data_IF_230585490012
#
_entry.id   IF_230585490012
#
_cell.length_a   1.000
_cell.length_b   1.000
_cell.length_c   1.000
_cell.angle_alpha   90.00
_cell.angle_beta   90.00
_cell.angle_gamma   90.00
#
_symmetry.space_group_name_H-M   'P 1'
#
loop_
_entity.id
_entity.type
_entity.pdbx_description
1 polymer ?
#
# COMPACT_ATOMS: atom_id res chain seq x y z
N UNK A 1 20.58 9.23 -10.26
CA UNK A 1 20.65 7.81 -10.85
C UNK A 1 20.20 6.74 -10.27
N UNK A 2 20.36 5.90 -12.08
CA UNK A 2 20.20 4.75 -10.97
C UNK A 2 21.48 3.74 -11.84
N UNK A 3 23.24 4.49 -11.64
CA UNK A 3 24.33 3.60 -12.36
C UNK A 3 25.20 3.60 -10.61
N UNK A 4 25.20 4.34 -9.26
CA UNK A 4 26.06 4.33 -8.53
C UNK A 4 26.14 3.32 -7.73
N UNK A 5 27.28 3.09 -7.15
CA UNK A 5 26.64 2.70 -5.63
C UNK A 5 25.95 2.85 -4.61
N UNK A 6 26.47 4.63 -4.79
CA UNK A 6 25.29 5.21 -3.90
C UNK A 6 24.19 5.58 -4.17
N UNK A 7 23.55 5.15 -5.68
CA UNK A 7 22.22 4.95 -6.37
C UNK A 7 21.80 4.13 -5.64
N UNK A 8 22.41 2.67 -5.71
CA UNK A 8 22.24 1.37 -5.00
C UNK A 8 21.54 1.40 -3.66
N UNK A 9 22.62 2.13 -2.76
CA UNK A 9 21.86 2.46 -1.19
C UNK A 9 21.20 2.81 -1.17
N UNK A 10 21.04 4.00 -2.03
CA UNK A 10 19.58 4.92 -1.59
C UNK A 10 18.52 4.25 -1.85
N UNK A 11 18.25 3.35 -3.27
CA UNK A 11 17.20 2.55 -3.45
C UNK A 11 16.83 1.05 -1.79
N UNK A 12 17.93 1.20 -1.78
CA UNK A 12 17.73 0.09 -0.79
C UNK A 12 17.31 0.56 0.75
N UNK A 13 17.86 1.37 1.04
CA UNK A 13 17.08 2.61 2.17
C UNK A 13 15.78 2.65 2.26
N UNK A 14 15.52 3.54 1.11
CA UNK A 14 13.70 4.31 0.35
C UNK A 14 13.15 3.17 0.06
N UNK A 15 13.36 2.02 -0.65
CA UNK A 15 11.88 1.43 -0.90
C UNK A 15 11.73 0.25 0.78
N UNK A 16 11.88 0.69 1.71
CA UNK A 16 11.30 -0.13 3.06
C UNK A 16 9.99 -0.99 2.69
N UNK A 17 9.06 -0.35 1.74
CA UNK A 17 7.66 -1.41 1.55
C UNK A 17 7.84 -2.04 0.22
N UNK A 18 9.03 -2.24 -0.62
CA UNK A 18 8.42 -3.08 -1.52
C UNK A 18 9.61 -4.26 -1.52
N UNK A 19 9.04 -5.56 -1.97
CA UNK A 19 9.95 -6.74 -1.45
C UNK A 19 11.09 -6.42 -2.69
N UNK A 20 12.03 -6.92 -2.57
CA UNK A 20 13.44 -7.49 -3.48
C UNK A 20 12.62 -7.79 -5.05
N UNK A 21 11.78 -9.01 -5.19
CA UNK A 21 11.10 -9.23 -6.41
C UNK A 21 10.92 -7.86 -7.33
N UNK A 22 10.01 -6.53 -6.28
CA UNK A 22 9.51 -5.99 -6.93
C UNK A 22 10.12 -5.13 -7.38
N UNK A 23 11.37 -4.58 -6.59
CA UNK A 23 12.55 -3.58 -6.53
C UNK A 23 13.50 -4.24 -7.98
N UNK A 24 13.35 -5.78 -8.09
CA UNK A 24 14.01 -5.52 -9.23
C UNK A 24 12.93 -5.61 -10.82
N UNK A 25 11.74 -6.03 -10.56
CA UNK A 25 11.08 -6.16 -11.66
C UNK A 25 10.53 -4.21 -12.03
N UNK A 26 10.60 -3.55 -11.31
CA UNK A 26 10.58 -2.24 -11.49
C UNK A 26 12.22 -1.52 -12.28
N UNK A 27 12.55 -1.99 -11.82
CA UNK A 27 14.35 -1.57 -12.21
C UNK A 27 14.42 -2.45 -13.98
N UNK A 28 13.92 -3.64 -14.04
CA UNK A 28 13.83 -4.33 -15.47
C UNK A 28 12.76 -4.02 -15.79
N UNK A 29 12.03 -2.85 -16.19
CA UNK A 29 10.96 -2.80 -16.98
C UNK A 29 11.33 -1.33 -16.87
N UNK A 30 12.41 -0.70 -16.45
CA UNK A 30 12.21 0.91 -16.92
C UNK A 30 12.35 0.75 -17.89
N UNK A 31 11.92 1.98 -18.54
CA UNK A 31 11.98 2.52 -19.68
C UNK A 31 12.08 4.09 -19.75
N UNK A 32 13.37 4.45 -20.21
CA UNK A 32 13.80 6.24 -19.81
C UNK A 32 13.11 6.72 -21.00
N UNK A 33 12.73 8.04 -20.92
CA UNK A 33 11.52 8.86 -21.34
C UNK A 33 12.31 10.45 -21.19
N UNK A 34 13.66 10.48 -21.01
CA UNK A 34 14.48 12.13 -21.97
C UNK A 34 15.54 11.16 -22.58
N UNK A 35 15.98 11.55 -23.66
CA UNK A 35 17.03 11.46 -24.27
C UNK A 35 18.56 11.29 -23.81
N UNK A 36 18.79 11.48 -22.43
CA UNK A 36 19.57 11.63 -21.79
C UNK A 36 20.20 10.73 -20.65
N UNK A 37 19.00 9.86 -20.49
CA UNK A 37 17.96 8.42 -19.95
C UNK A 37 18.81 7.44 -19.80
N UNK A 38 19.52 6.60 -19.81
CA UNK A 38 19.80 4.99 -19.97
C UNK A 38 18.95 4.46 -19.50
N UNK A 39 19.20 3.07 -19.78
CA UNK A 39 18.42 1.71 -19.43
C UNK A 39 19.47 1.55 -18.02
N UNK A 40 18.33 1.35 -17.22
CA UNK A 40 19.25 0.20 -15.51
C UNK A 40 19.77 -0.72 -16.44
N UNK A 41 21.06 -0.89 -15.94
CA UNK A 41 22.03 -2.61 -16.24
C UNK A 41 21.78 -3.55 -15.80
N UNK A 42 21.96 -4.22 -16.03
CA UNK A 42 21.98 -5.81 -15.29
C UNK A 42 22.81 -5.67 -14.56
N UNK A 43 24.21 -5.30 -14.52
CA UNK A 43 25.29 -5.23 -13.19
C UNK A 43 24.38 -4.43 -12.24
N UNK A 44 23.93 -3.40 -12.42
CA UNK A 44 23.89 -2.57 -10.77
C UNK A 44 22.27 -2.95 -10.69
N UNK A 45 21.59 -3.79 -11.52
CA UNK A 45 19.96 -4.81 -10.57
C UNK A 45 20.98 -5.70 -10.38
N UNK A 46 22.12 -6.31 -10.64
CA UNK A 46 22.58 -7.50 -9.41
C UNK A 46 23.27 -6.93 -8.18
N UNK A 47 23.64 -5.92 -8.49
CA UNK A 47 24.46 -5.04 -6.90
C UNK A 47 23.09 -4.83 -5.91
N UNK A 48 22.03 -4.51 -6.81
CA UNK A 48 21.39 -4.43 -5.14
C UNK A 48 20.59 -5.38 -5.03
N UNK A 49 20.40 -6.91 -5.88
CA UNK A 49 20.42 -7.83 -5.65
C UNK A 49 21.14 -8.61 -4.67
N UNK A 50 22.38 -8.42 -4.92
CA UNK A 50 23.23 -8.38 -3.47
C UNK A 50 22.61 -7.63 -2.37
N UNK A 51 22.62 -6.28 -2.62
CA UNK A 51 23.01 -5.75 -1.12
C UNK A 51 21.30 -5.92 -0.42
N UNK A 52 20.36 -6.64 -1.12
CA UNK A 52 19.21 -6.99 -0.58
C UNK A 52 19.10 -8.18 -0.32
N UNK A 53 19.83 -8.96 -0.36
CA UNK A 53 20.25 -10.60 0.24
C UNK A 53 19.77 -10.45 1.49
N UNK A 54 20.04 -9.90 2.22
CA UNK A 54 19.54 -10.18 3.68
C UNK A 54 18.59 -9.37 3.86
N UNK A 55 17.74 -9.04 3.39
CA UNK A 55 16.47 -8.55 3.45
C UNK A 55 15.44 -9.54 3.34
N UNK A 56 15.11 -9.94 4.74
CA UNK A 56 13.93 -10.61 5.01
C UNK A 56 12.24 -10.98 4.45
N UNK A 57 12.18 -10.44 3.09
CA UNK A 57 11.39 -10.52 2.19
C UNK A 57 10.83 -11.65 1.21
N UNK A 58 9.09 -11.37 1.57
CA UNK A 58 8.80 -12.21 0.88
C UNK A 58 9.30 -12.41 -0.64
N UNK A 59 9.33 -13.72 -1.36
CA UNK A 59 9.37 -13.80 -2.76
C UNK A 59 8.39 -13.19 -3.54
N UNK A 60 6.91 -12.99 -2.99
CA UNK A 60 6.02 -12.69 -3.83
C UNK A 60 6.30 -11.44 -4.51
N UNK A 61 5.89 -11.57 -5.89
CA UNK A 61 6.20 -10.27 -6.49
C UNK A 61 4.53 -9.74 -6.29
N UNK A 62 3.88 -9.78 -6.50
CA UNK A 62 2.02 -8.89 -6.41
C UNK A 62 2.03 -8.79 -5.20
N UNK A 63 1.39 -7.84 -4.73
CA UNK A 63 1.00 -8.23 -3.51
C UNK A 63 -0.81 -8.61 -3.45
N UNK A 64 -1.35 -9.19 -2.17
CA UNK A 64 -2.97 -9.64 -2.10
C UNK A 64 -3.45 -8.54 -1.82
N UNK A 65 -4.09 -8.08 -3.33
CA UNK A 65 -5.27 -7.33 -3.47
C UNK A 65 -6.39 -7.68 -2.41
N UNK A 66 -6.98 -9.14 -2.31
CA UNK A 66 -8.13 -9.15 -1.75
C UNK A 66 -8.12 -8.88 0.03
N UNK A 67 -6.64 -8.47 0.58
CA UNK A 67 -6.42 -8.88 1.67
C UNK A 67 -7.34 -7.71 2.22
N UNK A 68 -7.96 -8.24 3.30
CA UNK A 68 -8.85 -7.56 4.39
C UNK A 68 -8.65 -7.90 5.48
N UNK A 69 -8.46 -6.25 6.00
CA UNK A 69 -8.27 -6.08 7.38
C UNK A 69 -8.67 -6.39 8.54
N UNK A 70 -8.52 -6.60 9.68
CA UNK A 70 -9.49 -7.08 10.67
C UNK A 70 -10.08 -5.82 11.35
N UNK A 71 -11.60 -6.02 10.85
CA UNK A 71 -12.14 -4.87 11.28
C UNK A 71 -12.71 -4.71 12.96
N UNK A 72 -12.59 -3.06 13.63
CA UNK A 72 -13.05 -3.10 15.09
C UNK A 72 -13.71 -2.13 15.20
N UNK A 73 -14.96 -2.09 15.85
CA UNK A 73 -16.24 -1.58 16.12
C UNK A 73 -15.73 -1.28 17.25
N UNK A 74 -15.37 0.26 17.70
CA UNK A 74 -14.74 1.05 19.26
C UNK A 74 -16.38 1.34 19.27
N UNK A 75 -16.38 1.37 20.79
CA UNK A 75 -17.75 2.21 21.89
C UNK A 75 -17.87 3.20 21.60
N UNK A 76 -18.63 3.85 20.17
CA UNK A 76 -18.18 5.72 20.61
C UNK A 76 -20.20 6.38 20.36
N UNK A 77 -19.78 6.86 21.62
CA UNK A 77 -21.42 7.06 22.27
C UNK A 77 -21.76 8.37 21.49
N UNK A 78 -23.00 8.06 21.00
CA UNK A 78 -23.95 9.35 20.76
C UNK A 78 -24.40 10.07 21.80
N UNK A 79 -24.19 11.33 20.78
CA UNK A 79 -25.16 12.73 22.06
C UNK A 79 -26.65 13.22 21.46
N UNK A 80 -27.75 11.94 20.78
CA UNK A 80 -28.55 12.11 20.65
C UNK A 80 -29.45 11.70 21.48
N UNK A 81 -30.07 12.70 21.68
CA UNK A 81 -31.46 12.50 23.37
C UNK A 81 -32.60 11.76 22.62
N UNK A 82 -32.53 10.19 22.73
CA UNK A 82 -33.96 9.59 22.43
C UNK A 82 -35.44 10.19 22.60
N UNK A 83 -35.67 10.95 23.21
CA UNK A 83 -36.46 11.62 23.73
C UNK A 83 -37.44 12.67 22.23
N UNK A 84 -36.03 13.42 21.99
CA UNK A 84 -36.20 13.96 20.42
C UNK A 84 -36.33 12.98 19.16
N UNK A 85 -36.70 12.41 19.37
CA UNK A 85 -36.28 11.31 17.97
C UNK A 85 -37.94 11.22 17.40
N UNK A 86 -37.91 11.23 16.59
CA UNK A 86 -39.28 11.08 15.42
C UNK A 86 -39.05 10.32 14.77
N UNK A 87 -40.07 9.40 14.30
CA UNK A 87 -40.57 8.36 13.34
C UNK A 87 -41.04 9.11 11.94
N UNK A 88 -40.14 9.11 10.70
CA UNK A 88 -40.46 9.88 9.38
C UNK A 88 -41.65 8.66 8.75
N UNK A 89 -42.84 9.54 8.74
CA UNK A 89 -43.89 8.72 8.13
C UNK A 89 -43.52 7.73 6.92
N UNK A 90 -42.59 8.26 5.82
CA UNK A 90 -42.16 7.63 5.16
C UNK A 90 -41.80 6.26 4.81
N UNK A 91 -41.15 5.89 6.17
CA UNK A 91 -41.05 4.74 7.01
C UNK A 91 -42.22 3.55 6.75
N UNK A 92 -43.50 4.03 6.60
CA UNK A 92 -44.76 3.38 6.73
C UNK A 92 -44.47 2.54 7.98
N UNK A 93 -43.93 2.98 9.38
CA UNK A 93 -44.27 2.36 10.68
C UNK A 93 -45.16 2.62 11.74
N UNK A 94 -46.46 3.20 11.06
CA UNK A 94 -47.31 3.62 11.55
C UNK A 94 -48.14 2.79 13.23
N UNK A 95 -47.96 1.24 13.19
CA UNK A 95 -48.20 0.30 14.20
C UNK A 95 -47.52 0.93 15.82
N UNK A 96 -46.26 1.47 15.43
CA UNK A 96 -45.21 1.55 16.48
C UNK A 96 -46.17 2.95 17.36
N UNK A 97 -45.98 2.57 18.62
CA UNK A 97 -46.41 3.93 19.28
C UNK A 97 -44.72 4.31 20.59
N UNK A 98 -44.39 5.53 20.10
CA UNK A 98 -43.14 5.87 21.04
C UNK A 98 -43.52 5.96 22.49
N UNK A 99 -43.40 5.43 23.28
CA UNK A 99 -43.34 5.34 24.85
C UNK A 99 -42.55 6.81 25.40
#
# INVERSE_FOLDING_TARGET
>A
KKKTDADAQAICSMCTALTTAQIIKILTLYTPVIEFEERVSTTFIATIKSLLKDKNTSSTLTMDAKKIFSVVFPFTPSSVALETLQIPASLNLGFLTRI
#
